data_IF_695279443154
#
_entry.id   IF_695279443154
#
_cell.length_a   1.000
_cell.length_b   1.000
_cell.length_c   1.000
_cell.angle_alpha   90.00
_cell.angle_beta   90.00
_cell.angle_gamma   90.00
#
_symmetry.space_group_name_H-M   'P 1'
#
loop_
_entity.id
_entity.type
_entity.pdbx_description
1 polymer ?
#
# COMPACT_ATOMS: atom_id res chain seq x y z
N UNK A 1 2.05 28.57 2.93
CA UNK A 1 1.25 27.82 2.58
C UNK A 1 1.59 26.61 1.91
N UNK A 2 1.98 26.02 0.96
CA UNK A 2 2.53 24.72 0.68
C UNK A 2 4.02 24.23 1.55
N UNK A 3 4.47 24.40 2.09
CA UNK A 3 5.78 24.49 2.59
C UNK A 3 5.19 23.98 3.93
N UNK A 4 4.30 24.11 4.88
CA UNK A 4 3.24 24.01 6.10
C UNK A 4 2.59 22.66 5.97
N UNK A 5 1.86 22.53 4.69
CA UNK A 5 0.96 21.58 3.98
C UNK A 5 1.89 20.46 3.88
N UNK A 6 2.99 20.19 3.24
CA UNK A 6 3.99 19.36 3.29
C UNK A 6 4.70 18.76 4.52
N UNK A 7 5.01 20.02 5.45
CA UNK A 7 5.54 19.33 6.72
C UNK A 7 4.16 19.00 7.28
N UNK A 8 2.77 18.87 7.48
CA UNK A 8 1.54 18.59 8.01
C UNK A 8 1.63 17.07 7.11
N UNK A 9 1.93 16.91 5.62
CA UNK A 9 1.59 15.53 5.17
C UNK A 9 2.98 14.43 5.79
N UNK A 10 4.08 15.29 5.92
CA UNK A 10 5.18 14.09 6.60
C UNK A 10 4.72 13.91 7.73
N UNK A 11 4.71 14.90 8.85
CA UNK A 11 4.08 13.97 10.11
C UNK A 11 2.89 13.19 10.40
N UNK A 12 1.78 13.51 9.50
CA UNK A 12 0.71 12.42 9.10
C UNK A 12 1.52 11.55 8.50
N UNK A 13 1.97 11.10 7.67
CA UNK A 13 2.50 9.80 7.38
C UNK A 13 3.48 9.17 8.32
N UNK A 14 4.67 10.19 9.29
CA UNK A 14 5.11 9.37 9.97
C UNK A 14 4.21 8.56 11.10
N UNK A 15 3.60 9.69 11.96
CA UNK A 15 2.52 9.06 12.88
C UNK A 15 1.76 7.35 12.02
N UNK A 16 1.34 7.71 10.53
CA UNK A 16 0.65 6.42 10.13
C UNK A 16 1.02 5.35 10.12
N UNK A 17 2.81 5.41 10.12
CA UNK A 17 3.86 4.45 9.93
C UNK A 17 3.60 3.49 11.69
N UNK A 18 3.39 4.57 12.33
CA UNK A 18 3.55 4.08 13.51
C UNK A 18 2.22 3.53 14.27
N UNK A 19 0.70 3.37 13.47
CA UNK A 19 -0.29 3.10 13.70
C UNK A 19 -0.86 4.35 14.89
N UNK A 20 -0.46 5.57 14.81
CA UNK A 20 -1.24 6.34 15.45
C UNK A 20 -2.19 7.05 14.61
N UNK A 21 -3.30 6.53 14.41
CA UNK A 21 -4.29 7.26 13.65
C UNK A 21 -4.49 8.33 14.39
N UNK A 22 -4.95 8.82 15.82
CA UNK A 22 -5.47 10.18 15.99
C UNK A 22 -4.32 11.14 15.54
N UNK A 23 -2.79 11.15 15.94
CA UNK A 23 -1.96 11.80 14.97
C UNK A 23 -2.46 12.03 13.80
N UNK A 24 -2.30 10.92 12.59
CA UNK A 24 -2.36 10.95 11.73
C UNK A 24 -3.70 11.56 11.18
N UNK A 25 -4.71 11.18 11.41
CA UNK A 25 -5.80 12.90 11.18
C UNK A 25 -5.56 13.96 11.64
N UNK A 26 -4.58 14.51 12.88
CA UNK A 26 -4.86 15.94 13.64
C UNK A 26 -3.64 16.57 12.45
N UNK A 27 -3.11 15.97 11.67
CA UNK A 27 -2.11 16.62 10.73
C UNK A 27 -2.47 16.93 9.58
N UNK A 28 -3.16 15.98 9.11
CA UNK A 28 -3.90 15.44 7.72
C UNK A 28 -4.96 16.85 7.87
N UNK A 29 -5.85 16.66 9.17
CA UNK A 29 -6.29 18.41 9.23
C UNK A 29 -6.31 19.41 9.22
N UNK A 30 -5.10 19.70 9.48
CA UNK A 30 -4.24 20.96 9.67
C UNK A 30 -3.66 21.47 8.43
N UNK A 31 -3.22 20.06 7.54
CA UNK A 31 -2.85 20.26 5.97
C UNK A 31 -4.53 20.86 5.28
N UNK A 32 -5.59 20.04 5.59
CA UNK A 32 -6.59 20.79 4.89
C UNK A 32 -7.14 21.32 5.12
N UNK A 33 -6.90 22.43 6.17
CA UNK A 33 -7.55 23.70 6.94
C UNK A 33 -7.06 24.82 5.54
N UNK A 34 -5.92 24.42 5.84
CA UNK A 34 -4.65 25.04 4.77
C UNK A 34 -5.00 25.26 3.18
N UNK A 35 -5.45 24.36 2.97
CA UNK A 35 -5.02 23.49 1.56
C UNK A 35 -6.39 22.61 1.59
N UNK A 36 -7.19 22.57 0.87
CA UNK A 36 -8.47 21.85 0.91
C UNK A 36 -8.72 20.66 0.02
N UNK A 37 -7.86 21.05 -0.99
CA UNK A 37 -7.56 19.87 -1.97
C UNK A 37 -6.04 19.31 -2.36
N UNK A 38 -5.55 19.39 -1.03
CA UNK A 38 -3.97 18.77 -0.98
C UNK A 38 -4.25 17.20 -1.25
N UNK A 39 -3.55 16.92 -2.35
CA UNK A 39 -3.55 15.42 -3.06
C UNK A 39 -3.49 14.19 -1.90
N UNK A 40 -2.23 15.16 -1.09
CA UNK A 40 -0.99 14.48 -0.30
C UNK A 40 -1.90 13.99 0.64
N UNK A 41 -2.55 14.98 1.70
CA UNK A 41 -3.52 14.81 2.72
C UNK A 41 -4.62 14.43 2.48
N UNK A 42 -4.86 14.45 1.56
CA UNK A 42 -6.29 13.97 1.06
C UNK A 42 -6.73 12.00 1.27
N UNK A 43 -4.85 11.68 0.58
CA UNK A 43 -4.83 10.48 0.41
C UNK A 43 -4.13 9.43 1.90
N UNK A 44 -3.73 10.33 2.47
CA UNK A 44 -3.19 10.02 4.14
C UNK A 44 -4.74 9.89 4.58
N UNK A 45 -5.56 10.84 4.74
CA UNK A 45 -6.94 10.82 5.43
C UNK A 45 -7.87 9.44 4.56
N UNK A 46 -7.86 8.84 3.36
CA UNK A 46 -8.17 7.53 2.26
C UNK A 46 -7.65 6.80 3.62
N UNK A 47 -6.12 6.08 3.21
CA UNK A 47 -5.63 5.27 3.84
C UNK A 47 -6.07 4.78 5.26
N UNK A 48 -5.67 6.24 6.42
CA UNK A 48 -6.36 5.95 7.79
C UNK A 48 -7.79 5.48 7.92
N UNK A 49 -8.80 6.14 7.25
CA UNK A 49 -10.03 4.94 7.17
C UNK A 49 -10.14 3.94 6.47
N UNK A 50 -9.65 3.47 5.59
CA UNK A 50 -9.44 2.31 5.16
C UNK A 50 -8.76 1.05 5.76
N UNK A 51 -7.52 1.58 6.73
CA UNK A 51 -6.83 0.78 7.55
C UNK A 51 -7.60 0.35 8.70
N UNK A 52 -8.46 2.07 9.20
CA UNK A 52 -10.01 1.65 10.21
C UNK A 52 -10.94 0.50 9.90
N UNK A 53 -10.94 0.63 8.61
CA UNK A 53 -12.39 -0.40 8.33
C UNK A 53 -13.78 1.32 8.17
N UNK A 54 -13.23 2.33 8.47
CA UNK A 54 -14.51 3.13 8.46
C UNK A 54 -14.84 4.09 7.23
N UNK A 55 -15.49 2.95 6.31
CA UNK A 55 -15.16 3.30 5.13
C UNK A 55 -16.19 4.34 4.69
N UNK A 56 -17.36 4.68 5.67
CA UNK A 56 -18.44 5.32 5.83
C UNK A 56 -17.93 7.08 5.53
N UNK A 57 -17.30 7.15 6.65
CA UNK A 57 -15.77 8.42 6.66
C UNK A 57 -15.02 8.27 5.09
N UNK A 58 -14.99 7.26 4.78
CA UNK A 58 -13.77 6.96 3.36
C UNK A 58 -14.48 7.52 2.29
N UNK A 59 -15.92 7.25 1.83
CA UNK A 59 -16.43 7.14 0.71
C UNK A 59 -15.95 8.82 -0.40
N UNK A 60 -16.04 9.79 0.63
CA UNK A 60 -15.77 11.39 0.28
C UNK A 60 -14.35 11.20 -0.61
N UNK A 61 -13.15 10.92 0.18
CA UNK A 61 -11.98 11.04 -0.23
C UNK A 61 -11.38 10.57 -1.54
N UNK A 62 -11.64 9.39 -2.00
CA UNK A 62 -11.38 8.37 -3.56
C UNK A 62 -12.01 9.87 -4.55
N UNK A 63 -13.52 10.36 -4.04
CA UNK A 63 -13.85 11.03 -5.13
C UNK A 63 -13.37 12.51 -4.98
N UNK A 64 -12.66 13.03 -3.85
CA UNK A 64 -12.00 14.18 -3.46
C UNK A 64 -10.48 14.36 -4.24
N UNK A 65 -10.01 13.12 -4.05
CA UNK A 65 -8.35 12.95 -4.99
C UNK A 65 -8.70 13.04 -6.38
N UNK A 66 -9.55 12.40 -6.89
CA UNK A 66 -9.99 12.40 -8.07
C UNK A 66 -10.21 14.21 -8.51
N UNK A 67 -10.85 14.27 -7.62
CA UNK A 67 -11.41 15.90 -7.89
C UNK A 67 -10.19 16.81 -8.24
N UNK A 68 -9.06 16.33 -6.97
CA UNK A 68 -7.67 17.27 -6.92
C UNK A 68 -7.20 17.15 -8.54
N UNK A 69 -7.03 15.95 -8.87
CA UNK A 69 -6.55 15.54 -10.29
C UNK A 69 -7.15 16.30 -11.18
N UNK A 70 -8.42 16.28 -11.39
CA UNK A 70 -9.06 16.70 -11.97
C UNK A 70 -9.17 18.34 -12.36
N UNK A 71 -8.36 19.37 -11.54
CA UNK A 71 -8.03 20.44 -11.47
C UNK A 71 -7.03 20.81 -11.94
N UNK A 72 -6.35 19.90 -11.80
CA UNK A 72 -4.89 19.84 -12.64
C UNK A 72 -4.85 19.62 -14.10
N UNK A 73 -3.85 20.53 -14.43
CA UNK A 73 -3.40 19.98 -16.01
C UNK A 73 -2.97 18.71 -16.22
N UNK A 74 -3.10 18.47 -16.75
CA UNK A 74 -2.43 16.81 -17.20
C UNK A 74 -1.11 16.75 -17.31
N UNK A 75 -0.58 15.97 -16.78
CA UNK A 75 1.40 15.93 -16.74
C UNK A 75 1.57 15.29 -15.53
N UNK A 76 2.96 14.78 -15.50
CA UNK A 76 3.93 14.47 -14.44
C UNK A 76 3.83 15.11 -13.43
N UNK A 77 2.99 15.43 -12.59
CA UNK A 77 2.16 15.93 -11.30
C UNK A 77 2.03 14.74 -10.02
N UNK A 78 1.86 15.17 -9.14
CA UNK A 78 1.92 14.76 -7.86
C UNK A 78 -0.10 13.53 -7.79
N UNK A 79 -0.63 14.77 -8.16
CA UNK A 79 -2.15 14.37 -8.13
C UNK A 79 -2.42 13.44 -8.85
N UNK A 80 -1.78 13.39 -9.71
CA UNK A 80 -2.36 12.12 -11.12
C UNK A 80 -1.54 10.52 -9.97
N UNK A 81 -0.46 10.66 -9.46
CA UNK A 81 0.73 9.95 -9.17
C UNK A 81 -0.48 8.97 -7.68
N UNK A 82 -0.91 10.17 -6.86
CA UNK A 82 -0.89 9.85 -5.56
C UNK A 82 -2.58 9.23 -6.10
N UNK A 83 -3.48 9.75 -6.81
CA UNK A 83 -4.93 9.23 -7.54
C UNK A 83 -4.26 7.72 -7.43
N UNK A 84 -3.26 7.42 -8.62
CA UNK A 84 -3.17 5.89 -9.14
C UNK A 84 -2.57 5.05 -7.76
N UNK A 85 -2.39 5.24 -6.77
CA UNK A 85 -1.52 4.61 -5.48
C UNK A 85 -2.26 4.80 -4.69
N UNK A 86 -3.33 5.57 -4.32
CA UNK A 86 -4.13 5.73 -3.41
C UNK A 86 -5.45 4.43 -3.84
N UNK A 87 -5.84 5.01 -5.40
CA UNK A 87 -7.00 3.66 -5.63
C UNK A 87 -6.06 2.22 -5.51
N UNK A 88 -4.54 2.14 -5.86
CA UNK A 88 -4.36 0.69 -6.02
C UNK A 88 -3.97 0.52 -4.33
N UNK A 89 -4.25 1.16 -3.14
CA UNK A 89 -3.78 1.00 -2.27
C UNK A 89 -5.32 0.53 -1.13
N UNK A 90 -6.27 1.33 -1.45
CA UNK A 90 -7.67 1.28 -1.04
C UNK A 90 -8.00 0.13 -1.68
N UNK A 91 -8.09 -0.50 -3.17
CA UNK A 91 -8.16 -1.58 -3.27
C UNK A 91 -7.54 -2.99 -2.77
N UNK A 92 -6.61 -2.86 -2.42
CA UNK A 92 -5.95 -3.52 -1.82
C UNK A 92 -6.56 -4.00 -0.14
N UNK A 93 -7.08 -3.08 0.45
CA UNK A 93 -7.58 -3.19 1.83
C UNK A 93 -8.74 -3.42 2.19
N UNK A 94 -9.71 -2.84 1.30
CA UNK A 94 -11.16 -3.51 0.84
C UNK A 94 -11.17 -4.15 0.17
N UNK A 95 -10.38 -5.38 -0.35
CA UNK A 95 -10.74 -6.15 -1.23
C UNK A 95 -11.51 -5.99 -2.99
N UNK A 96 -12.20 -4.73 -2.95
CA UNK A 96 -12.90 -4.03 -3.93
C UNK A 96 -12.01 -3.47 -5.21
N UNK A 97 -12.04 -3.92 -6.42
CA UNK A 97 -11.66 -3.59 -7.23
C UNK A 97 -12.51 -2.14 -7.84
N UNK A 98 -12.32 -1.00 -7.38
CA UNK A 98 -12.69 0.49 -7.71
C UNK A 98 -12.13 1.17 -8.40
N UNK A 99 -12.74 1.70 -9.87
CA UNK A 99 -11.73 2.73 -10.26
C UNK A 99 -10.21 2.42 -10.84
N UNK A 100 -10.14 1.13 -11.36
CA UNK A 100 -8.70 0.42 -11.43
C UNK A 100 -8.20 0.98 -12.77
N UNK A 101 -9.22 1.69 -14.09
CA UNK A 101 -9.27 1.98 -14.92
C UNK A 101 -8.81 3.52 -15.18
N UNK A 102 -9.27 4.34 -13.97
CA UNK A 102 -8.63 5.60 -13.46
C UNK A 102 -7.22 5.26 -12.93
N UNK A 103 -6.75 4.90 -12.19
CA UNK A 103 -5.80 4.65 -12.00
C UNK A 103 -4.25 3.89 -12.82
N UNK A 104 -4.80 3.21 -13.90
CA UNK A 104 -4.26 3.17 -14.66
C UNK A 104 -4.12 4.36 -15.92
N UNK A 105 -5.12 5.01 -16.30
CA UNK A 105 -5.18 6.09 -17.09
C UNK A 105 -4.17 7.08 -16.42
N UNK A 106 -4.08 7.48 -14.83
CA UNK A 106 -3.31 8.67 -14.32
C UNK A 106 -2.06 7.82 -13.95
N UNK A 107 -1.34 6.73 -13.97
CA UNK A 107 -0.24 6.18 -14.50
C UNK A 107 0.30 6.80 -15.61
N UNK A 108 -0.59 6.29 -16.63
CA UNK A 108 0.08 6.18 -17.85
C UNK A 108 0.46 7.60 -18.73
N UNK A 109 -0.28 8.77 -18.00
CA UNK A 109 0.13 10.56 -18.12
C UNK A 109 1.54 10.19 -16.97
N UNK A 110 2.01 9.69 -16.26
CA UNK A 110 3.26 9.96 -15.81
C UNK A 110 4.21 9.52 -16.47
N UNK A 111 3.93 8.40 -17.42
CA UNK A 111 4.78 7.49 -18.58
C UNK A 111 4.73 8.17 -19.41
N UNK A 112 3.96 8.42 -20.28
CA UNK A 112 3.78 9.07 -21.54
C UNK A 112 4.26 10.23 -21.65
N UNK A 113 5.04 11.15 -20.97
CA UNK A 113 5.13 12.87 -20.53
C UNK A 113 6.68 12.41 -21.17
N UNK A 114 7.41 13.53 -21.65
CA UNK A 114 8.57 13.51 -22.13
C UNK A 114 9.76 14.03 -21.07
N UNK A 115 9.41 14.28 -19.77
CA UNK A 115 10.32 14.22 -18.66
C UNK A 115 9.71 14.49 -17.20
N UNK A 116 9.42 12.93 -17.30
CA UNK A 116 8.55 12.74 -16.23
C UNK A 116 9.76 12.46 -14.81
N UNK A 117 9.65 12.74 -13.70
CA UNK A 117 10.01 12.78 -12.72
C UNK A 117 10.67 11.44 -12.22
N UNK A 118 11.59 11.19 -11.74
CA UNK A 118 11.63 9.59 -11.63
C UNK A 118 11.06 9.04 -10.30
N UNK A 119 11.11 9.76 -9.04
CA UNK A 119 10.50 9.57 -7.85
C UNK A 119 8.82 9.24 -8.62
N UNK A 120 8.22 9.96 -9.36
CA UNK A 120 6.60 9.91 -9.94
C UNK A 120 6.52 8.67 -10.30
N UNK A 121 7.30 8.21 -11.62
CA UNK A 121 7.51 6.80 -12.04
C UNK A 121 7.70 5.95 -11.39
N UNK A 122 8.47 6.44 -10.48
CA UNK A 122 8.14 5.31 -9.35
C UNK A 122 6.56 4.40 -8.73
N UNK A 123 6.58 5.70 -8.19
CA UNK A 123 5.08 5.73 -7.33
C UNK A 123 4.08 5.12 -8.61
N UNK A 124 4.30 5.47 -9.68
CA UNK A 124 3.30 5.05 -11.07
C UNK A 124 3.27 3.80 -11.15
N UNK A 125 4.42 3.43 -11.48
CA UNK A 125 4.87 2.03 -11.75
C UNK A 125 4.32 1.13 -10.27
N UNK A 126 4.55 1.14 -8.87
CA UNK A 126 3.55 0.58 -7.71
C UNK A 126 2.47 0.51 -7.42
N UNK A 127 1.97 1.58 -8.17
CA UNK A 127 0.51 1.44 -8.45
C UNK A 127 0.03 0.41 -9.20
N UNK A 128 0.71 0.00 -10.74
CA UNK A 128 0.24 -0.30 -11.83
C UNK A 128 0.64 -2.07 -11.17
N UNK A 129 1.91 -2.10 -10.11
CA UNK A 129 2.26 -3.85 -9.69
C UNK A 129 1.30 -4.15 -8.76
N UNK A 130 0.80 -3.08 -7.79
CA UNK A 130 -0.49 -3.41 -7.20
C UNK A 130 -1.90 -3.91 -7.55
N UNK A 131 -1.99 -3.56 -8.86
CA UNK A 131 -2.93 -3.63 -9.63
C UNK A 131 -2.88 -4.80 -10.28
N UNK A 132 -1.70 -5.28 -10.81
CA UNK A 132 -1.77 -6.10 -11.77
C UNK A 132 -1.64 -7.75 -10.11
N UNK A 133 -1.25 -7.56 -8.99
CA UNK A 133 -1.38 -8.90 -8.24
C UNK A 133 -2.76 -8.44 -7.92
N UNK A 134 -3.14 -7.36 -7.77
CA UNK A 134 -5.04 -7.71 -6.92
C UNK A 134 -5.75 -8.27 -8.37
N UNK A 135 -5.27 -8.33 -9.68
CA UNK A 135 -5.94 -9.06 -11.17
C UNK A 135 -5.06 -11.06 -11.23
N UNK A 136 -4.40 -11.05 -10.37
CA UNK A 136 -3.63 -12.24 -10.74
C UNK A 136 -3.03 -12.13 -12.23
N UNK A 137 -2.96 -11.11 -12.43
CA UNK A 137 -2.13 -11.25 -13.86
C UNK A 137 -0.57 -11.31 -13.78
N UNK A 138 -0.27 -12.81 -14.32
CA UNK A 138 0.89 -13.37 -14.33
C UNK A 138 1.99 -12.56 -15.11
N UNK A 139 1.22 -12.00 -16.54
CA UNK A 139 2.22 -11.64 -17.23
C UNK A 139 2.64 -10.05 -16.72
N UNK A 140 1.71 -9.18 -16.47
CA UNK A 140 2.01 -7.78 -16.02
C UNK A 140 3.21 -8.02 -15.16
N UNK A 141 2.71 -8.60 -13.69
CA UNK A 141 3.72 -8.89 -13.01
C UNK A 141 4.93 -9.44 -13.22
N UNK A 142 5.49 -10.32 -14.33
CA UNK A 142 6.52 -10.68 -15.06
C UNK A 142 7.42 -9.67 -15.35
N UNK A 143 6.97 -8.61 -16.02
CA UNK A 143 7.12 -7.27 -16.60
C UNK A 143 7.60 -6.33 -15.57
N UNK A 144 6.76 -6.63 -14.54
CA UNK A 144 7.08 -5.31 -13.68
C UNK A 144 7.94 -5.49 -12.37
N UNK A 145 8.70 -6.96 -12.01
CA UNK A 145 9.35 -7.75 -11.63
C UNK A 145 10.99 -7.29 -11.41
N UNK A 146 11.26 -7.25 -12.94
CA UNK A 146 12.28 -6.82 -13.80
C UNK A 146 12.86 -5.52 -13.58
N UNK A 147 11.79 -4.67 -13.32
CA UNK A 147 12.06 -3.46 -13.39
C UNK A 147 12.14 -3.29 -12.09
N UNK A 148 11.45 -3.72 -11.06
CA UNK A 148 11.67 -3.29 -9.29
C UNK A 148 12.77 -4.55 -8.67
N UNK A 149 13.71 -5.52 -9.36
CA UNK A 149 14.27 -5.92 -8.43
C UNK A 149 15.29 -5.20 -7.85
N UNK A 150 15.84 -3.97 -8.97
CA UNK A 150 17.22 -2.63 -8.26
C UNK A 150 16.34 -2.33 -6.82
N UNK A 151 15.23 -2.04 -6.75
CA UNK A 151 14.99 -1.31 -5.55
C UNK A 151 14.50 -2.45 -4.19
N UNK A 152 14.61 -3.32 -4.51
CA UNK A 152 14.72 -3.91 -2.69
C UNK A 152 15.78 -3.66 -1.30
N UNK A 153 14.99 -3.74 -0.53
CA UNK A 153 15.96 -3.01 0.56
C UNK A 153 15.03 -0.97 0.78
N UNK A 154 14.51 -0.79 0.39
CA UNK A 154 13.82 0.33 -0.13
C UNK A 154 12.11 0.30 0.64
N UNK A 155 12.00 1.42 0.60
CA UNK A 155 10.53 1.87 0.89
C UNK A 155 9.87 3.42 0.39
N UNK A 156 8.58 3.24 -0.27
CA UNK A 156 8.41 4.34 -0.69
C UNK A 156 7.33 4.52 0.65
N UNK A 157 8.20 6.03 1.63
CA UNK A 157 7.91 6.63 2.80
C UNK A 157 6.54 7.15 2.64
N UNK A 158 6.20 7.79 1.32
CA UNK A 158 4.93 8.58 1.14
C UNK A 158 3.59 7.70 1.37
N UNK A 159 3.57 6.05 0.94
CA UNK A 159 2.69 5.72 1.22
C UNK A 159 2.58 4.73 2.04
N UNK A 160 4.00 4.49 2.63
CA UNK A 160 3.97 3.21 3.57
C UNK A 160 4.58 1.95 2.93
N UNK A 161 4.48 1.69 2.05
CA UNK A 161 5.17 0.57 1.56
C UNK A 161 6.36 0.50 1.42
N UNK A 162 6.54 -1.31 1.79
CA UNK A 162 8.07 -1.70 1.16
C UNK A 162 8.28 -2.39 0.53
N UNK A 163 9.56 -2.13 -0.67
CA UNK A 163 9.70 -2.57 -1.93
C UNK A 163 9.76 -3.86 -1.88
N UNK A 164 10.29 -4.60 -1.05
CA UNK A 164 10.39 -6.23 -0.55
C UNK A 164 9.02 -6.83 -0.57
N UNK A 165 7.81 -5.79 0.16
CA UNK A 165 6.92 -6.54 0.32
C UNK A 165 6.36 -6.95 -1.02
N UNK A 166 5.69 -5.41 -1.66
CA UNK A 166 5.24 -5.66 -3.16
C UNK A 166 6.06 -6.60 -4.08
N UNK A 167 7.69 -6.59 -4.41
CA UNK A 167 8.30 -7.57 -4.97
C UNK A 167 7.79 -9.06 -4.07
N UNK A 168 7.68 -9.33 -3.27
CA UNK A 168 7.08 -10.95 -2.65
C UNK A 168 5.91 -11.05 -3.56
N UNK A 169 4.69 -10.00 -3.04
CA UNK A 169 3.80 -10.17 -4.09
C UNK A 169 3.84 -10.63 -5.76
N UNK A 170 4.96 -10.02 -6.23
CA UNK A 170 4.73 -9.76 -7.51
C UNK A 170 5.28 -11.52 -7.73
N UNK A 171 6.96 -11.71 -7.00
CA UNK A 171 7.29 -13.62 -7.20
C UNK A 171 5.91 -14.19 -6.86
N UNK A 172 5.39 -13.72 -6.01
CA UNK A 172 3.70 -14.91 -5.54
C UNK A 172 2.84 -14.68 -6.84
N UNK A 173 2.46 -13.92 -7.60
CA UNK A 173 1.70 -13.27 -8.55
C UNK A 173 2.55 -14.34 -9.98
N UNK A 174 3.74 -14.51 -10.07
CA UNK A 174 4.41 -14.93 -10.87
C UNK A 174 4.78 -16.39 -10.42
N UNK A 175 4.06 -17.22 -9.39
CA UNK A 175 4.34 -18.56 -8.89
C UNK A 175 5.66 -18.64 -9.02
N UNK A 176 6.18 -18.34 -8.23
CA UNK A 176 7.43 -17.84 -7.82
C UNK A 176 7.86 -18.15 -6.17
N UNK A 177 7.01 -19.04 -5.47
CA UNK A 177 6.99 -18.96 -3.87
C UNK A 177 8.42 -18.76 -3.31
N UNK A 178 9.35 -19.80 -3.28
CA UNK A 178 10.44 -19.19 -2.91
C UNK A 178 10.92 -18.06 -2.91
N UNK A 179 11.02 -17.96 -4.17
CA UNK A 179 11.38 -16.28 -4.25
C UNK A 179 10.36 -14.95 -3.75
N UNK A 180 9.50 -15.03 -3.51
CA UNK A 180 8.11 -14.42 -2.76
C UNK A 180 9.07 -14.70 -1.50
N UNK A 181 9.30 -15.59 -0.74
CA UNK A 181 9.78 -16.06 0.87
C UNK A 181 10.57 -14.97 1.13
N UNK A 182 12.20 -15.61 0.19
CA UNK A 182 13.17 -14.44 0.64
C UNK A 182 12.76 -12.58 0.55
N UNK A 183 11.52 -12.20 -0.13
CA UNK A 183 11.25 -10.69 -0.57
C UNK A 183 10.58 -10.48 0.89
N UNK A 184 9.61 -11.12 1.19
CA UNK A 184 8.84 -10.91 2.72
C UNK A 184 9.82 -11.20 3.90
N UNK A 185 11.17 -12.14 3.67
CA UNK A 185 12.12 -11.89 4.83
C UNK A 185 12.54 -10.87 5.18
N UNK A 186 13.29 -9.88 3.46
CA UNK A 186 13.59 -9.10 3.73
C UNK A 186 12.92 -7.87 4.32
N UNK A 187 11.47 -7.72 3.63
CA UNK A 187 10.46 -7.21 4.29
C UNK A 187 9.99 -6.77 5.69
N UNK A 188 10.12 -8.19 6.22
CA UNK A 188 9.80 -8.34 8.16
C UNK A 188 10.91 -7.30 8.37
N UNK A 189 12.46 -8.17 8.35
CA UNK A 189 13.36 -7.90 8.38
C UNK A 189 13.70 -5.71 8.40
N UNK A 190 13.32 -5.10 7.59
CA UNK A 190 12.88 -4.03 7.10
C UNK A 190 12.03 -3.52 8.54
N UNK A 191 11.36 -3.92 8.50
CA UNK A 191 9.90 -2.96 9.11
C UNK A 191 10.14 -3.04 10.74
N UNK A 192 10.95 -4.03 11.00
CA UNK A 192 11.27 -4.12 12.29
C UNK A 192 12.38 -3.24 12.41
N UNK A 193 12.98 -3.19 11.91
CA UNK A 193 14.17 -2.34 12.04
C UNK A 193 13.40 -0.82 11.74
N UNK A 194 12.76 -0.60 10.99
CA UNK A 194 12.39 1.10 11.01
C UNK A 194 10.85 1.32 11.44
N UNK A 195 10.72 0.34 12.48
CA UNK A 195 9.41 0.29 13.26
C UNK A 195 8.06 1.07 12.37
N UNK A 196 7.85 -0.10 11.53
CA UNK A 196 6.66 0.11 10.51
C UNK A 196 5.52 -0.44 11.19
N UNK A 197 5.00 -0.38 11.88
CA UNK A 197 3.96 -1.45 12.94
C UNK A 197 3.12 -1.82 11.57
N UNK A 198 2.22 -1.21 11.00
CA UNK A 198 0.85 -0.42 9.70
C UNK A 198 1.56 -2.01 8.95
N UNK A 199 3.09 -1.32 8.41
CA UNK A 199 3.44 -2.16 7.27
C UNK A 199 3.90 -3.46 7.32
N UNK A 200 4.25 -3.91 9.13
CA UNK A 200 4.60 -4.84 9.22
C UNK A 200 3.85 -6.17 9.53
N UNK A 201 2.65 -5.89 10.04
CA UNK A 201 1.44 -6.22 10.39
C UNK A 201 0.96 -6.93 8.82
N UNK A 202 0.59 -6.06 7.37
CA UNK A 202 0.15 -6.39 6.30
C UNK A 202 1.12 -7.77 5.71
N UNK A 203 2.40 -7.49 6.06
CA UNK A 203 3.66 -8.12 5.21
C UNK A 203 3.44 -9.33 5.95
N UNK A 204 2.99 -9.60 7.16
CA UNK A 204 3.09 -11.34 7.76
C UNK A 204 1.78 -11.45 7.74
N UNK A 205 0.73 -10.90 7.06
CA UNK A 205 -0.73 -12.01 6.82
C UNK A 205 -0.81 -11.87 5.01
N UNK A 206 0.42 -11.00 4.18
CA UNK A 206 0.32 -11.94 2.71
C UNK A 206 1.57 -12.55 2.38
N UNK A 207 2.48 -12.63 3.51
CA UNK A 207 3.86 -13.80 3.59
C UNK A 207 3.06 -15.09 4.04
N UNK A 208 1.79 -15.12 4.95
CA UNK A 208 1.31 -16.24 5.30
C UNK A 208 0.85 -16.66 4.40
N UNK A 209 0.25 -16.39 3.35
CA UNK A 209 -0.99 -16.63 2.05
C UNK A 209 0.23 -16.73 1.10
N UNK A 210 1.67 -16.76 1.10
CA UNK A 210 2.49 -17.06 0.33
C UNK A 210 2.63 -18.52 0.92
N UNK A 211 3.61 -18.98 2.07
CA UNK A 211 3.54 -19.61 2.67
C UNK A 211 2.56 -20.62 2.55
N UNK A 212 1.44 -20.63 2.67
CA UNK A 212 -0.14 -21.86 2.09
C UNK A 212 0.31 -22.36 1.01
N UNK A 213 0.27 -21.45 0.17
CA UNK A 213 0.69 -21.65 -1.67
C UNK A 213 1.77 -23.20 -1.85
N UNK A 214 3.03 -22.51 -0.78
CA UNK A 214 4.10 -23.33 -1.50
C UNK A 214 4.01 -24.85 -0.51
N UNK A 215 3.34 -24.96 0.50
CA UNK A 215 2.83 -26.04 1.14
C UNK A 215 4.06 -26.88 1.94
N UNK A 216 5.72 -26.52 2.05
CA UNK A 216 6.22 -27.37 2.37
C UNK A 216 6.87 -27.59 3.92
N UNK A 217 7.22 -28.32 4.58
CA UNK A 217 7.63 -28.79 5.33
C UNK A 217 8.15 -27.62 6.51
N UNK A 218 7.03 -27.15 7.65
CA UNK A 218 7.45 -26.36 8.42
C UNK A 218 7.01 -24.85 7.86
N UNK A 219 5.85 -24.61 6.76
CA UNK A 219 5.46 -23.09 6.19
C UNK A 219 3.88 -23.17 6.56
N UNK A 220 3.19 -24.27 7.31
CA UNK A 220 2.33 -24.13 7.89
C UNK A 220 1.73 -23.71 8.94
N UNK A 221 3.54 -24.18 9.88
CA UNK A 221 3.64 -23.32 11.16
C UNK A 221 4.20 -22.19 11.25
N UNK A 222 4.85 -21.79 10.59
CA UNK A 222 5.49 -20.07 10.30
C UNK A 222 4.54 -19.59 9.79
N UNK A 223 3.32 -19.31 9.19
CA UNK A 223 2.09 -19.20 8.29
C UNK A 223 1.47 -18.75 9.66
N UNK A 224 0.97 -20.09 10.43
CA UNK A 224 -0.09 -19.60 11.45
C UNK A 224 0.86 -18.53 12.72
N UNK A 225 2.11 -18.54 12.90
CA UNK A 225 3.16 -17.64 13.73
C UNK A 225 2.73 -16.03 12.88
N UNK A 226 2.89 -16.03 12.00
CA UNK A 226 2.82 -14.62 11.00
C UNK A 226 1.87 -14.05 11.41
N UNK A 227 0.68 -15.09 11.40
CA UNK A 227 -0.80 -14.89 11.15
C UNK A 227 -1.27 -14.44 12.87
N UNK A 228 -0.67 -14.74 13.88
CA UNK A 228 -1.03 -14.41 15.14
C UNK A 228 0.13 -13.32 15.37
N UNK A 229 1.43 -12.82 14.96
CA UNK A 229 2.26 -11.70 14.53
C UNK A 229 1.02 -10.42 14.08
N UNK A 230 0.83 -10.90 12.94
CA UNK A 230 -0.59 -9.51 12.18
C UNK A 230 -1.83 -9.57 13.11
N UNK A 231 -2.20 -10.64 13.54
CA UNK A 231 -3.13 -10.18 14.08
C UNK A 231 -3.03 -9.84 15.57
N UNK A 232 -1.97 -9.98 16.72
CA UNK A 232 -1.52 -9.15 17.46
C UNK A 232 -1.60 -7.40 17.08
N UNK A 233 -0.96 -7.40 15.94
CA UNK A 233 -0.80 -6.00 15.90
C UNK A 233 -1.86 -5.48 15.19
N UNK A 234 -2.45 -5.99 14.45
CA UNK A 234 -3.88 -5.68 13.90
C UNK A 234 -4.70 -5.53 15.04
N UNK A 235 -4.76 -6.15 15.89
CA UNK A 235 -6.09 -5.59 17.19
C UNK A 235 -5.42 -4.08 17.87
N UNK A 236 -4.06 -4.00 17.82
CA UNK A 236 -3.66 -3.48 18.79
C UNK A 236 -3.97 -1.79 18.35
N UNK A 237 -3.28 -1.75 16.54
CA UNK A 237 -4.36 -0.66 15.99
C UNK A 237 -5.67 -0.78 15.81
N UNK A 238 -6.03 -1.47 15.83
CA UNK A 238 -7.55 -1.67 15.49
C UNK A 238 -7.47 -1.28 13.95
N UNK A 239 -6.76 -2.22 13.60
CA UNK A 239 -7.40 -2.18 11.64
C UNK A 239 -8.24 -3.11 11.09
N UNK A 240 -9.41 -3.12 11.33
CA UNK A 240 -10.21 -3.93 11.04
C UNK A 240 -10.74 -4.66 10.11
N UNK A 241 -10.11 -4.29 8.86
CA UNK A 241 -10.60 -4.92 7.78
C UNK A 241 -9.05 -6.16 7.69
N UNK A 242 -7.53 -5.71 8.05
CA UNK A 242 -6.27 -6.94 7.99
C UNK A 242 -6.81 -7.72 8.87
N UNK A 243 -7.63 -7.35 10.40
CA UNK A 243 -7.76 -8.36 11.41
C UNK A 243 -8.91 -9.37 10.95
N UNK A 244 -10.35 -8.94 9.64
CA UNK A 244 -11.20 -10.09 9.02
C UNK A 244 -10.58 -10.68 8.39
N UNK A 245 -9.57 -10.28 7.82
CA UNK A 245 -8.69 -11.13 6.45
C UNK A 245 -7.62 -12.31 7.18
N UNK A 246 -6.93 -11.35 8.72
CA UNK A 246 -6.08 -12.38 8.97
C UNK A 246 -6.64 -13.91 10.10
N UNK A 247 -8.15 -13.42 10.57
CA UNK A 247 -9.03 -15.00 10.88
C UNK A 247 -9.25 -15.17 9.86
N UNK A 248 -9.83 -14.92 8.55
CA UNK A 248 -10.45 -15.67 7.19
C UNK A 248 -9.40 -16.94 7.04
N UNK A 249 -7.87 -16.19 7.24
CA UNK A 249 -6.98 -17.34 6.69
C UNK A 249 -6.41 -17.76 7.54
N UNK A 250 -6.69 -17.86 9.14
CA UNK A 250 -6.75 -19.01 9.84
C UNK A 250 -7.46 -20.12 10.11
N UNK A 251 -8.75 -19.68 9.54
CA UNK A 251 -9.72 -21.14 9.05
C UNK A 251 -9.88 -21.78 8.53
N UNK A 252 -8.93 -20.74 6.89
CA UNK A 252 -8.21 -22.09 5.82
C UNK A 252 -6.84 -22.97 6.27
N UNK A 253 -6.26 -22.38 7.21
CA UNK A 253 -5.28 -23.29 8.04
C UNK A 253 -5.54 -23.89 8.92
N UNK A 254 -6.89 -24.12 8.91
CA UNK A 254 -7.08 -25.28 10.43
C UNK A 254 -8.48 -26.07 9.64
N UNK A 255 -8.80 -26.15 8.77
CA UNK A 255 -9.53 -27.08 7.34
C UNK A 255 -8.18 -27.83 6.47
#
# INVERSE_FOLDING_TARGET
>A
RNWLATAYFLSAQSSFYEGDWEAARHFSDRGLAGLPMDCRCLATRLKVEFERGEFDQSKAYPDRILHAMRLTPSGPNVEYTIAAVGIALAARVSGAPRHFEVAEAAADVIFTAANSPNLLMWWARASLDLLAVQRGDFTAAADHYDYLAFSRGTAMRGFSLVLDRLLGLLAQTMDTPDLAVEHFEDALAFCRKASLRTELAWTCCDYADTLRERDVEGDRAKAISLLDESLAISSELGMRPLMERVLSRRELLKA
#
